data_IF_509068879449
#
_entry.id   IF_509068879449
#
_cell.length_a   1.000
_cell.length_b   1.000
_cell.length_c   1.000
_cell.angle_alpha   90.00
_cell.angle_beta   90.00
_cell.angle_gamma   90.00
#
_symmetry.space_group_name_H-M   'P 1'
#
loop_
_entity.id
_entity.type
_entity.pdbx_description
1 polymer ?
#
# COMPACT_ATOMS: atom_id res chain seq x y z
N UNK A 1 -17.97 3.22 25.83
CA UNK A 1 -16.46 4.35 26.05
C UNK A 1 -15.94 5.10 24.62
N UNK A 2 -16.28 6.04 25.06
CA UNK A 2 -15.16 7.01 24.18
C UNK A 2 -14.25 6.68 23.74
N UNK A 3 -13.72 6.37 22.91
CA UNK A 3 -12.14 6.15 22.39
C UNK A 3 -11.71 7.93 22.49
N UNK A 4 -10.41 7.88 23.65
CA UNK A 4 -9.66 9.05 23.60
C UNK A 4 -9.32 9.61 21.97
N UNK A 5 -9.43 10.53 22.04
CA UNK A 5 -9.25 11.79 20.67
C UNK A 5 -8.01 12.56 20.78
N UNK A 6 -7.38 13.02 20.00
CA UNK A 6 -6.26 14.18 19.61
C UNK A 6 -7.03 15.07 18.61
N UNK A 7 -6.88 16.17 18.71
CA UNK A 7 -7.02 17.07 17.49
C UNK A 7 -5.71 17.45 16.98
N UNK A 8 -6.08 17.24 15.45
CA UNK A 8 -5.37 17.65 14.57
C UNK A 8 -5.76 18.96 13.30
N UNK A 9 -5.29 19.26 12.70
CA UNK A 9 -5.42 20.11 11.61
C UNK A 9 -5.01 20.38 10.65
N UNK A 10 -6.21 20.52 9.38
CA UNK A 10 -5.38 20.91 7.75
C UNK A 10 -5.94 21.83 7.55
N UNK A 11 -6.06 22.23 6.23
CA UNK A 11 -6.43 23.49 5.43
C UNK A 11 -8.24 23.56 5.10
N UNK A 12 -8.69 22.35 5.81
CA UNK A 12 -10.42 22.42 6.00
C UNK A 12 -10.62 22.98 7.70
N UNK A 13 -9.55 22.88 8.56
CA UNK A 13 -9.99 23.29 9.76
C UNK A 13 -9.23 21.81 10.91
N UNK A 14 -10.34 22.03 12.55
CA UNK A 14 -9.99 20.92 13.46
C UNK A 14 -10.59 19.73 12.93
N UNK A 15 -10.03 18.70 13.45
CA UNK A 15 -10.58 17.53 13.16
C UNK A 15 -9.65 16.33 14.07
N UNK A 16 -10.81 15.29 15.01
CA UNK A 16 -11.17 14.64 15.45
C UNK A 16 -10.41 13.31 15.29
N UNK A 17 -9.25 12.87 15.58
CA UNK A 17 -8.40 11.56 15.78
C UNK A 17 -8.44 10.62 16.55
N UNK A 18 -7.98 9.32 16.34
CA UNK A 18 -8.07 8.83 17.56
C UNK A 18 -6.61 8.87 18.41
N UNK A 19 -6.27 8.51 19.38
CA UNK A 19 -5.02 9.06 20.41
C UNK A 19 -4.18 8.21 19.60
N UNK A 20 -4.27 6.81 19.19
CA UNK A 20 -3.35 6.08 18.84
C UNK A 20 -3.55 5.72 17.63
N UNK A 21 -4.11 6.33 16.51
CA UNK A 21 -3.93 6.16 14.95
C UNK A 21 -2.99 6.97 14.58
N UNK A 22 -2.37 6.55 13.79
CA UNK A 22 -0.29 6.61 12.90
C UNK A 22 -1.34 8.21 12.04
N UNK A 23 -2.51 7.42 11.62
CA UNK A 23 -2.78 8.39 10.27
C UNK A 23 -3.44 10.37 11.07
N UNK A 24 -3.35 10.92 10.11
CA UNK A 24 -3.45 12.03 10.29
C UNK A 24 -5.24 12.79 9.95
N UNK A 25 -4.81 13.98 9.99
CA UNK A 25 -6.51 14.81 9.91
C UNK A 25 -6.91 14.56 8.28
N UNK A 26 -6.03 14.41 7.42
CA UNK A 26 -6.97 14.20 6.05
C UNK A 26 -7.48 12.73 5.57
N UNK A 27 -6.70 11.52 6.37
CA UNK A 27 -7.16 10.30 6.31
C UNK A 27 -8.38 10.22 7.54
N UNK A 28 -8.33 11.07 8.56
CA UNK A 28 -9.43 11.29 9.44
C UNK A 28 -10.91 11.49 8.92
N UNK A 29 -11.11 12.46 8.00
CA UNK A 29 -11.54 13.30 6.89
C UNK A 29 -12.29 12.18 6.02
N UNK A 30 -11.31 11.69 5.57
CA UNK A 30 -11.95 10.59 4.24
C UNK A 30 -12.79 9.17 4.65
N UNK A 31 -12.43 8.76 6.08
CA UNK A 31 -13.05 8.02 7.13
C UNK A 31 -14.59 8.05 7.33
N UNK A 32 -14.90 9.51 7.71
CA UNK A 32 -16.09 10.34 7.74
C UNK A 32 -16.79 10.13 6.60
N UNK A 33 -16.44 10.67 5.32
CA UNK A 33 -16.64 11.61 3.93
C UNK A 33 -16.70 9.97 2.63
N UNK A 34 -16.19 9.09 3.26
CA UNK A 34 -16.52 7.64 2.87
C UNK A 34 -17.20 6.43 3.18
N UNK A 35 -17.68 6.44 3.91
CA UNK A 35 -18.18 5.76 4.94
C UNK A 35 -19.24 4.43 3.53
N UNK A 36 -18.50 4.13 2.85
CA UNK A 36 -19.51 3.34 1.79
C UNK A 36 -18.58 1.83 1.51
N UNK A 37 -19.30 0.72 2.01
CA UNK A 37 -18.57 -0.47 1.25
C UNK A 37 -17.81 -1.48 2.87
N UNK A 38 -17.10 -2.33 2.73
CA UNK A 38 -16.53 -2.66 3.80
C UNK A 38 -14.76 -3.37 3.19
N UNK A 39 -14.80 -2.82 1.79
CA UNK A 39 -13.45 -3.38 1.18
C UNK A 39 -12.37 -2.66 1.12
N UNK A 40 -11.29 -2.77 1.89
CA UNK A 40 -10.18 -2.10 2.19
C UNK A 40 -9.08 -2.26 0.93
N UNK A 41 -8.49 -0.98 0.89
CA UNK A 41 -7.17 -0.96 0.00
C UNK A 41 -6.15 -2.40 0.09
N UNK A 42 -6.01 -3.17 -0.88
CA UNK A 42 -4.75 -4.33 -1.01
C UNK A 42 -3.55 -3.43 0.03
N UNK A 43 -3.07 -4.20 0.91
CA UNK A 43 -1.87 -3.99 2.07
C UNK A 43 -0.44 -3.61 0.60
N UNK A 44 -0.52 -4.48 -0.21
CA UNK A 44 0.59 -4.52 -1.26
C UNK A 44 0.54 -3.43 -1.64
N UNK A 45 -0.43 -2.61 -2.09
CA UNK A 45 -0.53 -1.11 -3.06
C UNK A 45 -0.12 -0.23 -1.93
N UNK A 46 -0.30 -0.13 -0.37
CA UNK A 46 0.37 0.40 0.30
C UNK A 46 2.01 0.35 0.53
N UNK A 47 2.41 -1.10 0.54
CA UNK A 47 3.35 -1.57 0.78
C UNK A 47 4.16 -0.95 -0.53
N UNK A 48 3.83 -0.41 -1.69
CA UNK A 48 4.37 -0.52 -3.28
C UNK A 48 4.65 1.34 -2.92
N UNK A 49 3.19 2.24 -2.31
CA UNK A 49 3.25 3.32 -2.22
C UNK A 49 4.60 3.73 -0.92
N UNK A 50 4.34 3.20 -0.34
CA UNK A 50 5.74 3.12 1.00
C UNK A 50 7.09 3.34 0.03
N UNK A 51 7.35 1.97 -0.24
CA UNK A 51 8.88 1.82 -1.26
C UNK A 51 8.63 3.35 -2.18
N UNK A 52 7.76 3.70 -2.90
CA UNK A 52 7.92 5.16 -3.82
C UNK A 52 8.36 5.89 -3.25
N UNK A 53 7.70 6.22 -1.72
CA UNK A 53 8.06 7.40 -0.95
C UNK A 53 9.59 7.41 -0.57
N UNK A 54 9.97 6.12 0.02
CA UNK A 54 11.48 6.02 0.24
C UNK A 54 12.35 6.52 -0.98
N UNK A 55 12.32 5.79 -2.40
CA UNK A 55 12.98 5.78 -3.53
C UNK A 55 12.80 7.38 -3.85
N UNK A 56 11.56 8.29 -3.20
CA UNK A 56 11.73 9.62 -3.60
C UNK A 56 12.27 10.44 -2.61
N UNK A 57 12.17 10.18 -1.77
CA UNK A 57 12.95 10.61 -0.60
C UNK A 57 14.62 10.67 -0.55
N UNK A 58 15.32 9.77 -1.13
CA UNK A 58 16.61 9.26 -1.85
C UNK A 58 16.99 10.01 -2.57
N UNK A 59 16.10 10.56 -3.19
CA UNK A 59 16.58 11.11 -4.95
C UNK A 59 16.16 12.72 -4.17
N UNK A 60 15.47 12.99 -3.59
CA UNK A 60 15.38 14.17 -3.17
C UNK A 60 16.12 15.10 -1.87
N UNK A 61 17.34 14.26 -1.54
CA UNK A 61 17.82 13.74 -0.53
C UNK A 61 19.21 14.50 -1.34
N UNK A 62 19.54 13.50 -2.37
CA UNK A 62 20.77 13.50 -3.68
C UNK A 62 20.42 15.08 -4.24
N UNK A 63 19.29 15.46 -4.61
CA UNK A 63 19.16 16.65 -5.10
C UNK A 63 19.15 17.37 -4.12
N UNK A 64 19.43 18.22 -2.66
CA UNK A 64 19.37 18.63 -1.44
C UNK A 64 18.08 19.72 -1.38
N UNK A 65 16.88 18.77 -1.99
CA UNK A 65 15.28 19.64 -1.31
C UNK A 65 14.96 19.17 -0.24
N UNK A 66 15.46 17.92 0.26
CA UNK A 66 15.24 17.72 2.16
C UNK A 66 16.85 17.48 2.53
N UNK A 67 16.65 17.90 3.92
CA UNK A 67 17.99 17.04 4.67
C UNK A 67 18.31 15.78 4.55
N UNK A 68 19.19 15.45 4.72
CA UNK A 68 19.79 13.77 5.11
C UNK A 68 18.82 13.18 6.89
N UNK A 69 18.40 14.27 7.58
CA UNK A 69 17.96 13.65 8.59
C UNK A 69 17.00 13.36 8.14
N UNK A 70 16.15 14.05 7.08
CA UNK A 70 14.48 14.15 7.02
C UNK A 70 14.30 12.89 6.19
N UNK A 71 15.55 12.57 5.13
CA UNK A 71 15.47 11.76 4.35
C UNK A 71 15.90 10.14 5.31
N UNK A 72 16.44 10.11 6.48
CA UNK A 72 16.65 9.00 7.44
C UNK A 72 15.69 8.19 7.85
N UNK A 73 14.90 9.68 8.68
CA UNK A 73 13.56 9.62 9.48
C UNK A 73 12.28 8.72 8.38
N UNK A 74 12.28 9.62 6.72
CA UNK A 74 11.43 8.75 6.09
C UNK A 74 11.32 7.90 5.85
N UNK A 75 12.98 7.08 5.01
CA UNK A 75 13.76 6.11 4.68
C UNK A 75 13.12 5.03 5.82
N UNK A 76 13.35 5.17 7.27
CA UNK A 76 13.03 4.08 8.40
C UNK A 76 11.83 3.92 8.61
N UNK A 77 11.18 4.48 8.32
CA UNK A 77 8.91 4.65 8.46
C UNK A 77 9.25 4.16 7.43
N UNK A 78 9.31 4.38 6.34
CA UNK A 78 8.93 3.87 4.74
C UNK A 78 8.85 2.35 4.89
N UNK A 79 10.91 1.98 5.10
CA UNK A 79 10.67 0.54 5.09
C UNK A 79 9.75 -0.27 6.17
N UNK A 80 9.04 -0.16 7.14
CA UNK A 80 8.68 -0.14 8.21
C UNK A 80 6.74 -0.45 7.82
N UNK A 81 6.49 0.55 6.94
CA UNK A 81 5.41 0.31 6.31
C UNK A 81 5.39 -0.88 5.26
N UNK A 82 6.35 -0.69 4.39
CA UNK A 82 6.69 -1.52 3.32
C UNK A 82 6.93 -3.12 3.86
N UNK A 83 7.60 -3.05 4.69
CA UNK A 83 7.24 -4.75 5.71
C UNK A 83 6.21 -5.06 6.47
N UNK A 84 4.81 -4.41 6.35
CA UNK A 84 3.60 -4.50 7.07
C UNK A 84 4.04 -4.51 8.08
N UNK A 85 4.32 -3.80 8.85
CA UNK A 85 4.17 -3.78 10.43
C UNK A 85 2.99 -3.12 10.83
N UNK A 86 2.66 -2.01 10.14
CA UNK A 86 1.70 -0.90 10.61
C UNK A 86 0.28 -1.12 9.80
N UNK A 87 -0.06 -2.67 8.86
CA UNK A 87 -0.77 -2.66 8.09
C UNK A 87 -2.51 -2.25 8.86
N UNK A 88 -2.67 -2.60 10.18
CA UNK A 88 -3.57 -1.69 10.48
C UNK A 88 -3.94 -0.30 10.79
N UNK A 89 -2.74 0.41 10.26
CA UNK A 89 -2.69 1.56 10.37
C UNK A 89 -3.97 2.73 8.75
N UNK A 90 -3.95 1.61 7.77
CA UNK A 90 -4.38 1.83 6.71
C UNK A 90 -6.08 1.85 6.57
N UNK A 91 -7.17 2.23 7.10
CA UNK A 91 -8.03 1.98 7.28
C UNK A 91 -9.04 2.07 6.06
N UNK A 92 -8.55 2.93 5.17
CA UNK A 92 -9.14 3.45 3.71
C UNK A 92 -9.74 2.53 3.01
N UNK A 93 -11.33 2.69 2.86
CA UNK A 93 -12.12 1.92 2.10
C UNK A 93 -11.59 2.27 0.39
N UNK A 94 -12.20 1.17 -0.76
CA UNK A 94 -11.72 1.22 -1.68
C UNK A 94 -12.37 2.38 -2.61
N UNK A 95 -13.77 2.71 -2.02
CA UNK A 95 -14.87 3.25 -2.82
C UNK A 95 -14.24 4.97 -2.08
N UNK A 96 -13.22 5.18 -2.62
CA UNK A 96 -13.26 6.93 -2.43
C UNK A 96 -13.05 7.65 -3.20
N UNK A 97 -12.40 8.71 -3.55
CA UNK A 97 -12.49 9.65 -5.14
C UNK A 97 -11.54 8.80 -5.85
N UNK A 98 -11.56 8.51 -7.09
CA UNK A 98 -10.63 7.78 -8.21
C UNK A 98 -9.59 8.40 -8.40
N UNK A 99 -8.67 9.33 -7.67
CA UNK A 99 -7.77 9.65 -7.83
C UNK A 99 -6.64 9.41 -6.77
N UNK A 100 -7.22 8.32 -6.05
CA UNK A 100 -6.01 7.88 -4.82
C UNK A 100 -5.06 8.82 -3.88
N UNK A 101 -6.06 9.90 -4.11
CA UNK A 101 -5.58 11.32 -3.06
C UNK A 101 -5.43 10.71 -1.69
N UNK A 102 -6.59 10.56 -1.18
CA UNK A 102 -6.91 9.88 0.17
C UNK A 102 -5.65 8.64 0.74
N UNK A 103 -5.84 7.63 -0.03
CA UNK A 103 -4.75 6.90 0.10
C UNK A 103 -2.91 7.57 0.49
N UNK A 104 -2.90 8.03 -1.08
CA UNK A 104 -1.52 8.57 -0.78
C UNK A 104 -1.26 9.34 0.43
N UNK A 105 -2.22 10.46 1.24
CA UNK A 105 -2.18 11.23 2.04
C UNK A 105 -2.53 10.07 3.28
N UNK A 106 -2.76 9.12 3.34
CA UNK A 106 -2.81 8.12 4.62
C UNK A 106 -1.76 7.75 4.87
N UNK A 107 -0.61 7.65 3.70
CA UNK A 107 0.85 7.03 3.75
C UNK A 107 1.80 7.83 4.02
N UNK A 108 1.63 9.35 3.72
CA UNK A 108 2.06 10.38 3.78
C UNK A 108 2.05 10.51 5.50
N UNK A 109 1.12 10.31 5.81
CA UNK A 109 0.70 10.49 7.62
C UNK A 109 1.14 10.06 8.63
N UNK A 110 1.30 8.70 8.05
CA UNK A 110 1.45 7.31 8.93
C UNK A 110 2.90 7.92 8.48
N UNK A 111 3.66 8.00 7.72
CA UNK A 111 5.06 7.98 7.90
C UNK A 111 5.91 8.87 8.82
N UNK A 112 4.88 9.82 8.11
CA UNK A 112 5.34 11.45 9.21
C UNK A 112 4.98 10.91 10.31
N UNK A 113 3.88 10.91 10.88
CA UNK A 113 4.09 10.50 12.47
C UNK A 113 4.41 8.89 13.03
N UNK A 114 5.27 7.84 12.28
CA UNK A 114 6.05 7.38 12.74
C UNK A 114 7.66 7.58 13.01
N UNK A 115 8.15 8.74 11.98
CA UNK A 115 8.96 9.61 11.83
C UNK A 115 8.90 10.80 13.36
N UNK A 116 7.79 11.11 13.55
CA UNK A 116 7.15 11.79 14.65
C UNK A 116 7.42 11.15 16.31
N UNK A 117 6.75 9.94 16.95
CA UNK A 117 7.17 8.92 17.57
C UNK A 117 8.90 8.38 17.67
N UNK A 118 9.34 7.95 16.47
CA UNK A 118 10.57 8.08 16.89
C UNK A 118 12.02 8.54 17.01
N UNK A 119 11.44 10.27 16.63
CA UNK A 119 12.09 11.12 17.51
C UNK A 119 11.94 11.87 18.56
N UNK A 120 10.40 11.11 19.59
CA UNK A 120 10.11 11.15 20.63
C UNK A 120 9.24 12.79 20.77
N UNK A 121 8.43 12.90 19.46
CA UNK A 121 7.80 14.19 19.53
C UNK A 121 6.03 13.83 19.12
N UNK A 122 5.05 14.50 19.32
CA UNK A 122 3.92 14.07 19.37
C UNK A 122 3.42 13.56 18.19
N UNK A 123 2.45 13.06 17.84
CA UNK A 123 1.63 12.63 16.92
C UNK A 123 1.42 14.28 16.65
N UNK A 124 0.64 13.97 15.19
CA UNK A 124 0.19 15.23 14.58
C UNK A 124 1.30 16.47 14.86
N UNK A 125 2.56 16.32 15.48
CA UNK A 125 3.36 17.11 14.90
C UNK A 125 3.69 17.59 13.85
N UNK A 126 3.89 17.03 13.05
CA UNK A 126 4.71 17.17 11.50
C UNK A 126 6.08 17.44 11.57
N UNK A 127 6.76 16.94 12.96
CA UNK A 127 8.26 17.11 13.17
C UNK A 127 9.08 15.46 13.63
N UNK A 128 9.90 15.24 13.07
CA UNK A 128 10.72 16.31 11.89
C UNK A 128 10.40 16.33 10.83
N UNK A 129 9.33 15.55 10.52
CA UNK A 129 9.11 14.72 8.78
C UNK A 129 7.45 15.85 8.32
N UNK A 130 7.32 16.28 7.66
CA UNK A 130 5.78 17.22 7.42
C UNK A 130 4.97 15.83 6.19
N UNK A 131 4.10 15.85 6.18
CA UNK A 131 3.60 14.43 5.53
C UNK A 131 3.41 14.95 4.09
N UNK A 132 3.30 16.47 3.88
CA UNK A 132 3.32 17.18 2.22
C UNK A 132 4.73 17.72 2.07
N UNK A 133 5.27 18.40 3.00
CA UNK A 133 6.16 19.04 2.32
C UNK A 133 7.98 18.46 2.41
N UNK A 134 7.74 17.64 2.71
CA UNK A 134 9.02 16.22 3.12
C UNK A 134 8.66 14.36 2.16
N UNK A 135 7.72 14.13 2.87
CA UNK A 135 7.12 12.45 2.30
C UNK A 135 6.63 12.76 1.26
N UNK A 136 5.55 13.57 0.36
CA UNK A 136 5.21 13.84 -0.82
C UNK A 136 6.06 14.48 -1.30
N UNK A 137 7.45 15.10 -1.00
CA UNK A 137 7.82 16.26 -1.55
C UNK A 137 8.37 16.15 -3.15
N UNK A 138 8.08 16.85 -4.02
CA UNK A 138 8.26 16.59 -5.97
C UNK A 138 7.13 15.43 -6.68
N UNK A 139 6.01 14.96 -5.81
CA UNK A 139 5.41 13.90 -6.05
C UNK A 139 4.11 14.30 -6.20
N UNK A 140 3.61 13.54 -7.61
CA UNK A 140 1.89 13.90 -7.35
C UNK A 140 1.26 12.85 -7.26
N UNK A 141 0.36 12.83 -6.62
CA UNK A 141 -0.99 11.74 -6.52
C UNK A 141 -0.73 10.64 -7.86
N UNK A 142 -1.03 11.66 -9.06
CA UNK A 142 -1.67 10.92 -10.54
C UNK A 142 -0.36 10.26 -11.37
N UNK A 143 0.42 10.55 -10.25
CA UNK A 143 1.73 9.11 -10.73
C UNK A 143 2.09 8.29 -10.19
N UNK A 144 1.93 8.45 -8.91
CA UNK A 144 2.62 7.55 -7.60
C UNK A 144 1.67 6.64 -7.18
N UNK A 145 0.50 6.98 -7.33
CA UNK A 145 -0.65 6.34 -7.47
C UNK A 145 -0.71 5.00 -8.52
N UNK A 146 -1.04 5.80 -9.31
CA UNK A 146 -0.65 4.42 -10.61
C UNK A 146 0.42 4.14 -10.55
N UNK A 147 1.52 4.23 -10.61
CA UNK A 147 2.86 3.42 -10.24
C UNK A 147 2.82 2.96 -9.22
N UNK A 148 2.42 3.05 -8.48
CA UNK A 148 1.90 1.85 -7.13
C UNK A 148 1.40 1.04 -7.77
N UNK A 149 0.19 0.70 -8.21
CA UNK A 149 -0.81 -0.28 -8.95
C UNK A 149 0.32 -1.27 -9.48
N UNK A 150 1.28 -0.61 -10.55
CA UNK A 150 1.73 -1.32 -11.45
C UNK A 150 3.04 -2.11 -11.19
N UNK A 151 3.97 -1.52 -9.65
CA UNK A 151 4.44 -2.34 -8.56
C UNK A 151 4.25 -3.68 -7.89
N UNK A 152 2.71 -3.30 -7.31
CA UNK A 152 2.26 -4.10 -6.61
C UNK A 152 1.82 -4.91 -7.68
N UNK A 153 1.44 -4.85 -8.60
CA UNK A 153 0.87 -5.86 -9.46
C UNK A 153 2.11 -6.90 -10.04
N UNK A 154 3.02 -6.38 -10.71
CA UNK A 154 4.20 -6.94 -10.91
C UNK A 154 5.00 -7.85 -9.73
N UNK A 155 5.08 -7.40 -8.69
CA UNK A 155 5.44 -8.03 -7.23
C UNK A 155 4.51 -9.55 -7.58
N UNK A 156 3.24 -9.22 -6.97
CA UNK A 156 1.88 -10.07 -6.86
C UNK A 156 2.54 -11.33 -8.01
N UNK A 157 2.65 -10.89 -9.48
CA UNK A 157 2.89 -12.21 -10.31
C UNK A 157 4.46 -12.37 -9.86
N UNK A 158 5.69 -11.67 -10.03
CA UNK A 158 6.60 -12.25 -9.68
C UNK A 158 6.69 -13.40 -8.80
N UNK A 159 6.43 -13.16 -7.74
CA UNK A 159 6.41 -13.81 -6.34
C UNK A 159 5.54 -14.77 -5.60
N UNK A 160 4.09 -14.63 -6.28
CA UNK A 160 3.44 -15.41 -5.63
C UNK A 160 2.74 -16.38 -7.15
N UNK A 161 1.96 -15.28 -7.90
CA UNK A 161 1.73 -16.24 -9.04
C UNK A 161 2.12 -17.13 -9.97
N UNK A 162 3.76 -16.45 -10.43
CA UNK A 162 4.24 -17.42 -11.33
C UNK A 162 4.87 -19.00 -10.49
N UNK A 163 5.15 -18.80 -9.39
CA UNK A 163 5.85 -19.82 -8.35
C UNK A 163 4.55 -20.87 -8.23
N UNK A 164 3.20 -21.03 -7.86
CA UNK A 164 2.53 -21.51 -7.74
C UNK A 164 1.79 -22.05 -9.08
N UNK A 165 1.85 -21.84 -10.40
CA UNK A 165 1.54 -21.71 -11.13
C UNK A 165 2.56 -23.02 -12.15
N UNK A 166 3.89 -23.12 -11.62
CA UNK A 166 5.22 -23.71 -11.93
C UNK A 166 4.86 -25.21 -11.35
N UNK A 167 4.49 -24.70 -10.00
CA UNK A 167 4.02 -25.87 -9.10
C UNK A 167 3.17 -26.90 -9.42
N UNK A 168 1.98 -26.20 -10.29
CA UNK A 168 0.65 -26.81 -10.54
C UNK A 168 1.49 -27.37 -12.02
N UNK A 169 1.73 -26.35 -12.72
CA UNK A 169 2.75 -27.55 -13.63
C UNK A 169 3.44 -28.65 -13.72
N UNK A 170 4.11 -28.43 -12.39
CA UNK A 170 4.71 -29.86 -11.93
C UNK A 170 4.00 -31.07 -11.32
N UNK A 171 2.43 -30.37 -10.66
CA UNK A 171 1.72 -31.41 -10.59
C UNK A 171 0.93 -31.90 -11.57
N UNK A 172 1.12 -31.58 -12.76
CA UNK A 172 0.13 -31.91 -13.93
C UNK A 172 1.13 -32.98 -14.67
N UNK A 173 2.27 -32.57 -14.94
CA UNK A 173 3.35 -32.95 -15.89
C UNK A 173 3.81 -34.53 -14.54
N UNK A 174 3.94 -34.61 -13.42
CA UNK A 174 3.97 -35.90 -12.50
C UNK A 174 2.52 -36.46 -12.70
N UNK A 175 1.50 -36.40 -12.88
CA UNK A 175 0.40 -37.22 -13.06
C UNK A 175 -0.01 -37.56 -14.32
N UNK A 176 0.62 -36.90 -15.45
CA UNK A 176 0.54 -37.25 -16.86
C UNK A 176 1.45 -38.41 -16.72
N UNK A 177 2.92 -38.23 -16.18
CA UNK A 177 3.80 -39.53 -16.40
C UNK A 177 3.47 -41.03 -15.65
N UNK A 178 2.51 -40.70 -14.55
CA UNK A 178 2.19 -41.75 -13.45
C UNK A 178 1.23 -42.43 -14.57
N UNK A 179 0.04 -41.41 -15.50
CA UNK A 179 -1.07 -42.00 -15.95
C UNK A 179 -1.16 -42.13 -17.70
N UNK A 180 0.53 -42.30 -17.95
CA UNK A 180 0.42 -42.22 -19.61
C UNK A 180 0.14 -43.80 -20.01
N UNK A 181 -0.26 -45.11 -19.17
CA UNK A 181 -0.44 -46.12 -19.56
C UNK A 181 -1.94 -46.20 -19.23
N UNK A 182 -2.96 -45.29 -18.49
CA UNK A 182 -3.76 -45.32 -18.46
C UNK A 182 -5.32 -44.99 -19.00
N UNK A 183 -5.79 -46.36 -20.02
CA UNK A 183 -6.84 -46.00 -21.00
C UNK A 183 -7.81 -45.66 -20.24
N UNK A 184 -8.57 -44.61 -20.05
CA UNK A 184 -10.05 -44.22 -20.05
C UNK A 184 -10.87 -44.15 -21.18
N UNK A 185 -11.99 -44.20 -21.10
CA UNK A 185 -12.98 -43.93 -22.14
C UNK A 185 -13.90 -42.73 -21.08
N UNK A 186 -14.32 -41.49 -21.86
CA UNK A 186 -14.45 -40.27 -21.77
C UNK A 186 -15.53 -39.85 -22.59
N UNK A 187 -16.70 -39.51 -22.40
CA UNK A 187 -17.53 -38.43 -23.60
C UNK A 187 -16.94 -37.41 -23.87
N UNK A 188 -16.26 -36.47 -23.17
CA UNK A 188 -15.80 -35.69 -23.48
C UNK A 188 -14.43 -35.59 -24.49
N UNK A 189 -13.68 -37.30 -24.69
CA UNK A 189 -12.95 -37.28 -25.58
C UNK A 189 -13.15 -37.00 -26.94
N UNK A 190 -14.72 -37.10 -27.17
CA UNK A 190 -15.32 -36.99 -28.82
C UNK A 190 -15.57 -35.16 -29.02
N UNK A 191 -15.43 -34.59 -28.19
CA UNK A 191 -15.80 -33.50 -28.49
C UNK A 191 -14.76 -32.19 -27.13
N UNK A 192 -13.36 -32.60 -28.05
CA UNK A 192 -12.47 -31.83 -27.55
C UNK A 192 -13.05 -30.17 -28.01
N UNK A 193 -13.18 -29.07 -27.35
CA UNK A 193 -13.77 -27.83 -27.74
C UNK A 193 -12.03 -26.94 -27.80
N UNK A 194 -11.68 -27.44 -28.41
CA UNK A 194 -10.27 -26.88 -28.89
C UNK A 194 -10.48 -27.46 -30.48
N UNK A 195 -11.32 -28.62 -30.59
CA UNK A 195 -11.54 -29.07 -32.45
C UNK A 195 -12.65 -28.12 -32.85
N UNK A 196 -13.76 -27.70 -32.22
CA UNK A 196 -14.29 -26.47 -32.79
C UNK A 196 -14.18 -25.52 -33.63
N UNK A 197 -14.36 -25.35 -35.06
CA UNK A 197 -14.34 -24.10 -35.41
C UNK A 197 -14.26 -22.14 -34.96
#
# INVERSE_FOLDING_TARGET
>A
MSEATRIEHDSMGAVEVPTEALWGAQTQRSLKNFDIADDLLPAELIHALARIKQAAASVNARLGVISENEFAAIATASSAVAAGQHDDQFPLRVWQTGSGTQTNMNVNEVISNLASVAAGEPLGSHRPVHPNDHVNRSQSTNDVFPAAIHVAAVEGVEHRLLPELDRLIGVFAAKTELWKDLVKICLLYTSDAADEP
#
